data_IF_073441985585
#
_entry.id   IF_073441985585
#
_cell.length_a   1.000
_cell.length_b   1.000
_cell.length_c   1.000
_cell.angle_alpha   90.00
_cell.angle_beta   90.00
_cell.angle_gamma   90.00
#
_symmetry.space_group_name_H-M   'P 1'
#
loop_
_entity.id
_entity.type
_entity.pdbx_description
1 polymer ?
#
# COMPACT_ATOMS: atom_id res chain seq x y z
N UNK A 1 -15.02 -51.14 -10.96
CA UNK A 1 -13.63 -50.94 -11.18
C UNK A 1 -12.82 -49.77 -11.08
N UNK A 2 -12.02 -49.29 -10.21
CA UNK A 2 -10.94 -48.87 -10.42
C UNK A 2 -10.26 -48.32 -11.27
N UNK A 3 -10.62 -47.18 -11.88
CA UNK A 3 -9.38 -46.94 -13.31
C UNK A 3 -8.07 -46.21 -13.27
N UNK A 4 -6.81 -46.57 -13.55
CA UNK A 4 -5.38 -46.18 -13.13
C UNK A 4 -5.12 -45.28 -14.52
N UNK A 5 -4.65 -44.34 -14.28
CA UNK A 5 -4.25 -42.78 -15.35
C UNK A 5 -2.82 -42.84 -14.98
N UNK A 6 -1.91 -43.49 -16.13
CA UNK A 6 -0.50 -43.24 -16.51
C UNK A 6 0.40 -41.85 -15.48
N UNK A 7 1.04 -41.27 -15.07
CA UNK A 7 1.31 -40.36 -15.13
C UNK A 7 2.55 -39.87 -16.26
N UNK A 8 3.14 -41.11 -15.90
CA UNK A 8 4.67 -41.38 -17.25
C UNK A 8 4.71 -41.82 -18.40
N UNK A 9 5.59 -42.62 -19.14
CA UNK A 9 5.39 -43.67 -20.22
C UNK A 9 5.55 -44.81 -19.64
N UNK A 10 4.95 -45.87 -19.29
CA UNK A 10 4.96 -47.33 -19.26
C UNK A 10 4.89 -48.28 -20.31
N UNK A 11 5.53 -48.70 -21.07
CA UNK A 11 5.69 -49.52 -22.15
C UNK A 11 4.60 -48.59 -23.51
N UNK A 12 3.79 -48.97 -23.72
CA UNK A 12 2.95 -48.91 -24.44
C UNK A 12 1.83 -47.97 -24.18
N UNK A 13 1.57 -47.57 -22.97
CA UNK A 13 1.03 -46.25 -22.13
C UNK A 13 1.63 -44.97 -21.89
N UNK A 14 1.00 -44.37 -22.83
CA UNK A 14 1.04 -42.62 -22.65
C UNK A 14 1.42 -41.87 -21.54
N UNK A 15 1.60 -41.09 -20.60
CA UNK A 15 0.99 -40.32 -19.61
C UNK A 15 -0.43 -39.86 -20.07
N UNK A 16 -1.53 -40.00 -19.18
CA UNK A 16 -2.48 -39.61 -19.57
C UNK A 16 -3.72 -41.07 -19.56
N UNK A 17 -3.09 -41.37 -20.44
CA UNK A 17 -3.49 -42.98 -21.19
C UNK A 17 -4.46 -43.77 -19.87
N UNK A 18 -5.35 -44.41 -19.76
CA UNK A 18 -5.55 -45.07 -18.92
C UNK A 18 -5.31 -46.69 -18.85
N UNK A 19 -4.78 -46.94 -17.89
CA UNK A 19 -3.71 -48.82 -17.52
C UNK A 19 -4.77 -49.67 -17.81
N UNK A 20 -4.82 -50.66 -18.74
CA UNK A 20 -5.86 -51.90 -18.30
C UNK A 20 -5.18 -52.97 -18.72
N UNK A 21 -5.41 -54.08 -18.45
CA UNK A 21 -4.85 -55.47 -18.34
C UNK A 21 -3.45 -56.24 -17.83
N UNK A 22 -3.66 -55.30 -16.82
CA UNK A 22 -2.18 -55.18 -15.86
C UNK A 22 -2.94 -56.48 -14.64
N UNK A 23 -2.13 -57.22 -13.94
CA UNK A 23 -2.32 -58.04 -13.03
C UNK A 23 -2.38 -57.01 -11.57
N UNK A 24 -3.01 -57.37 -10.61
CA UNK A 24 -3.28 -56.51 -9.51
C UNK A 24 -1.88 -56.03 -8.47
N UNK A 25 -0.99 -57.44 -8.70
CA UNK A 25 0.38 -56.52 -8.33
C UNK A 25 1.17 -55.50 -9.12
N UNK A 26 0.80 -55.73 -10.20
CA UNK A 26 1.63 -54.77 -11.14
C UNK A 26 1.10 -53.24 -10.33
N UNK A 27 -0.25 -53.29 -10.87
CA UNK A 27 -1.20 -51.94 -10.71
C UNK A 27 -0.62 -51.79 -9.56
N UNK A 28 -0.50 -51.87 -8.34
CA UNK A 28 -0.27 -51.81 -7.31
C UNK A 28 1.45 -51.39 -6.44
N UNK A 29 2.16 -51.84 -7.49
CA UNK A 29 3.60 -51.24 -7.28
C UNK A 29 3.44 -50.25 -8.25
N UNK A 30 3.21 -50.43 -9.52
CA UNK A 30 3.06 -48.84 -10.13
C UNK A 30 2.35 -47.70 -9.36
N UNK A 31 1.23 -48.30 -8.92
CA UNK A 31 0.09 -47.25 -7.91
C UNK A 31 1.74 -46.34 -6.92
N UNK A 32 2.29 -47.70 -6.14
CA UNK A 32 3.11 -47.44 -5.22
C UNK A 32 4.86 -46.38 -5.68
N UNK A 33 4.66 -46.82 -6.34
CA UNK A 33 6.14 -46.06 -7.14
C UNK A 33 5.68 -44.45 -7.69
N UNK A 34 4.30 -43.90 -7.68
CA UNK A 34 3.52 -43.19 -8.49
C UNK A 34 3.83 -43.13 -10.16
N UNK A 35 4.03 -44.12 -11.08
CA UNK A 35 4.17 -44.08 -12.71
C UNK A 35 2.57 -44.29 -12.68
N UNK A 36 1.61 -44.47 -12.24
CA UNK A 36 -0.31 -44.65 -12.53
C UNK A 36 -0.39 -43.74 -10.79
N UNK A 37 -1.95 -43.27 -11.55
CA UNK A 37 -2.48 -42.54 -10.28
C UNK A 37 -4.09 -43.18 -10.47
N UNK A 38 -4.62 -43.62 -9.45
CA UNK A 38 -6.08 -44.01 -9.66
C UNK A 38 -7.36 -42.49 -9.87
N UNK A 39 -7.96 -42.63 -10.68
CA UNK A 39 -8.57 -41.90 -11.72
C UNK A 39 -9.42 -41.45 -10.35
N UNK A 40 -9.57 -40.37 -9.95
CA UNK A 40 -10.48 -39.74 -8.58
C UNK A 40 -11.30 -38.68 -9.65
N UNK A 41 -12.24 -38.66 -8.98
CA UNK A 41 -13.58 -38.14 -9.88
C UNK A 41 -12.96 -36.19 -10.00
N UNK A 42 -12.85 -35.37 -10.55
CA UNK A 42 -12.51 -34.19 -10.78
C UNK A 42 -13.02 -32.94 -9.57
N UNK A 43 -11.77 -33.09 -8.91
CA UNK A 43 -12.20 -32.28 -7.86
C UNK A 43 -12.61 -31.05 -8.20
N UNK A 44 -14.06 -30.67 -7.97
CA UNK A 44 -14.30 -29.14 -8.41
C UNK A 44 -13.60 -28.20 -7.96
N UNK A 45 -13.33 -27.07 -8.91
CA UNK A 45 -12.56 -25.98 -8.39
C UNK A 45 -12.92 -25.00 -7.30
N UNK A 46 -12.52 -25.37 -6.02
CA UNK A 46 -12.99 -24.75 -4.87
C UNK A 46 -13.18 -23.27 -4.87
N UNK A 47 -14.25 -22.21 -4.58
CA UNK A 47 -13.87 -21.22 -4.80
C UNK A 47 -13.12 -20.26 -4.40
N UNK A 48 -11.75 -20.21 -5.18
CA UNK A 48 -11.34 -19.07 -4.56
C UNK A 48 -11.33 -17.36 -4.18
N UNK A 49 -11.21 -17.52 -3.09
CA UNK A 49 -12.07 -16.22 -2.24
C UNK A 49 -11.61 -14.94 -3.37
N UNK A 50 -10.60 -15.44 -3.89
CA UNK A 50 -9.78 -14.21 -5.01
C UNK A 50 -10.49 -12.99 -5.39
N UNK A 51 -12.19 -13.41 -6.13
CA UNK A 51 -13.01 -12.74 -6.57
C UNK A 51 -13.11 -11.40 -5.02
N UNK A 52 -13.39 -11.96 -3.92
CA UNK A 52 -14.15 -11.05 -2.86
C UNK A 52 -12.82 -9.90 -2.50
N UNK A 53 -11.10 -10.77 -2.30
CA UNK A 53 -10.14 -9.81 -1.66
C UNK A 53 -9.94 -8.81 -3.03
N UNK A 54 -10.39 -9.36 -4.34
CA UNK A 54 -9.86 -8.35 -5.29
C UNK A 54 -10.71 -7.09 -5.17
N UNK A 55 -12.32 -7.48 -4.60
CA UNK A 55 -13.39 -6.35 -4.43
C UNK A 55 -13.04 -5.39 -3.48
N UNK A 56 -12.43 -6.09 -1.66
CA UNK A 56 -11.89 -5.32 -1.00
C UNK A 56 -10.53 -4.68 -0.99
N UNK A 57 -9.63 -4.99 -1.85
CA UNK A 57 -8.53 -4.00 -2.03
C UNK A 57 -9.36 -3.03 -3.03
N UNK A 58 -10.07 -3.42 -4.03
CA UNK A 58 -10.48 -2.11 -4.89
C UNK A 58 -10.96 -1.24 -4.00
N UNK A 59 -11.80 -1.43 -3.05
CA UNK A 59 -12.71 -0.36 -2.39
C UNK A 59 -11.61 0.61 -1.03
N UNK A 60 -10.31 -0.73 -0.76
CA UNK A 60 -9.49 0.06 -0.37
C UNK A 60 -8.61 0.86 -0.91
N UNK A 61 -8.32 1.00 -1.87
CA UNK A 61 -7.78 1.89 -2.96
C UNK A 61 -8.83 3.09 -3.09
N UNK A 62 -9.67 2.89 -3.38
CA UNK A 62 -10.62 4.21 -3.57
C UNK A 62 -10.21 4.91 -2.64
N UNK A 63 -10.44 4.38 -1.29
CA UNK A 63 -10.82 5.31 0.21
C UNK A 63 -9.31 5.74 0.47
N UNK A 64 -8.19 5.29 -0.02
CA UNK A 64 -6.94 5.85 0.14
C UNK A 64 -6.67 7.02 -1.29
N UNK A 65 -7.41 6.70 -1.89
CA UNK A 65 -7.06 8.13 -3.31
C UNK A 65 -8.28 9.24 -2.75
N UNK A 66 -9.16 8.87 -1.77
CA UNK A 66 -9.84 10.11 -1.55
C UNK A 66 -9.17 10.95 -0.27
N UNK A 67 -8.51 10.02 0.89
CA UNK A 67 -7.95 10.61 1.55
C UNK A 67 -6.74 10.90 1.23
N UNK A 68 -5.63 10.86 0.00
CA UNK A 68 -4.79 11.80 -0.19
C UNK A 68 -5.14 12.94 -0.64
N UNK A 69 -6.04 13.31 -1.77
CA UNK A 69 -6.69 14.12 -2.07
C UNK A 69 -7.00 15.63 -0.91
N UNK A 70 -7.50 14.58 0.02
CA UNK A 70 -7.88 15.85 1.30
C UNK A 70 -6.44 16.13 2.03
N UNK A 71 -5.77 15.36 1.97
CA UNK A 71 -4.08 15.35 2.67
C UNK A 71 -3.63 16.56 1.68
N UNK A 72 -3.52 16.54 0.76
CA UNK A 72 -3.16 17.52 0.01
C UNK A 72 -3.44 18.82 -0.09
N UNK A 73 -4.90 18.95 -0.22
CA UNK A 73 -5.57 19.98 0.07
C UNK A 73 -5.58 20.79 0.89
N UNK A 74 -5.52 19.86 2.14
CA UNK A 74 -5.13 20.32 3.50
C UNK A 74 -3.41 20.83 3.84
N UNK A 75 -2.64 20.25 3.01
CA UNK A 75 -1.38 20.50 3.43
C UNK A 75 -1.21 21.72 2.37
N UNK A 76 -2.19 22.09 1.18
CA UNK A 76 -1.50 23.07 0.17
C UNK A 76 -2.49 24.88 1.14
N UNK A 77 -3.40 24.19 1.91
CA UNK A 77 -3.87 25.69 2.55
C UNK A 77 -2.74 25.77 3.72
N UNK A 78 -2.23 24.46 4.43
CA UNK A 78 -1.60 25.00 5.37
C UNK A 78 -0.05 25.92 4.91
N UNK A 79 -0.14 25.45 4.01
CA UNK A 79 1.97 26.08 3.49
C UNK A 79 1.60 27.47 3.07
N UNK A 80 0.28 27.65 2.38
CA UNK A 80 -0.55 28.95 2.37
C UNK A 80 -0.51 29.93 3.42
N UNK A 81 -1.06 29.35 4.56
CA UNK A 81 -1.45 30.16 5.94
C UNK A 81 0.24 30.58 6.57
N UNK A 82 0.94 29.44 6.65
CA UNK A 82 2.69 29.63 6.73
C UNK A 82 3.36 30.63 6.32
N UNK A 83 2.85 31.05 4.90
CA UNK A 83 3.99 31.62 4.05
C UNK A 83 3.06 33.11 4.42
N UNK A 84 1.82 33.37 4.60
CA UNK A 84 1.02 34.41 5.02
C UNK A 84 1.76 34.79 6.65
N UNK A 85 1.70 33.85 7.24
CA UNK A 85 2.27 34.44 8.37
C UNK A 85 3.22 34.88 9.24
N UNK A 86 4.27 34.02 8.09
CA UNK A 86 5.98 34.20 8.11
C UNK A 86 5.87 36.26 7.42
N UNK A 87 5.43 36.06 6.46
CA UNK A 87 5.31 37.71 6.36
C UNK A 87 5.02 38.49 7.26
N UNK A 88 3.54 38.11 8.12
CA UNK A 88 3.30 39.18 8.75
C UNK A 88 4.30 39.30 9.99
N UNK A 89 4.81 38.39 10.71
CA UNK A 89 6.26 38.13 11.61
C UNK A 89 7.05 39.02 10.76
N UNK A 90 7.58 39.12 9.84
CA UNK A 90 8.67 40.19 9.57
C UNK A 90 8.16 41.45 9.44
N UNK A 91 7.07 41.51 8.83
CA UNK A 91 6.29 42.89 8.63
C UNK A 91 6.01 43.50 10.54
N UNK A 92 6.20 42.84 11.45
CA UNK A 92 5.91 43.17 12.72
C UNK A 92 7.40 43.46 13.48
N UNK A 93 8.35 42.35 13.08
CA UNK A 93 9.70 42.66 13.60
C UNK A 93 10.39 43.84 12.79
N UNK A 94 9.96 44.32 12.04
CA UNK A 94 10.49 45.54 11.30
C UNK A 94 9.91 46.76 11.81
N UNK A 95 8.54 46.77 12.47
CA UNK A 95 7.61 47.80 12.89
C UNK A 95 8.46 47.97 14.39
N UNK A 96 8.20 46.89 14.84
CA UNK A 96 9.27 46.95 16.30
C UNK A 96 10.09 47.56 16.85
N UNK A 97 11.17 47.29 15.63
CA UNK A 97 12.51 47.80 15.59
C UNK A 97 12.92 49.23 15.04
N UNK A 98 11.61 49.66 14.56
CA UNK A 98 11.72 51.32 14.15
C UNK A 98 10.77 51.60 15.63
N UNK A 99 9.92 51.16 15.62
CA UNK A 99 9.70 51.68 17.01
C UNK A 99 10.21 51.80 18.18
N UNK A 100 11.28 50.94 18.19
CA UNK A 100 12.23 50.65 19.41
C UNK A 100 13.28 52.22 19.59
N UNK A 101 13.40 52.13 17.86
CA UNK A 101 14.46 53.16 17.43
C UNK A 101 13.83 54.40 17.94
N UNK A 102 13.04 54.62 17.25
CA UNK A 102 12.11 56.30 17.44
C UNK A 102 12.41 56.34 19.43
N UNK A 103 11.13 55.58 20.41
CA UNK A 103 11.03 55.75 21.58
C UNK A 103 13.12 55.79 22.25
N UNK A 104 13.77 55.15 22.15
CA UNK A 104 15.21 55.70 21.96
C UNK A 104 15.71 57.05 21.72
N UNK A 105 15.45 57.49 20.47
CA UNK A 105 15.66 58.60 20.25
C UNK A 105 15.10 59.86 21.32
N UNK A 106 13.83 59.37 21.08
CA UNK A 106 12.61 60.37 22.17
C UNK A 106 13.10 60.71 23.62
N UNK A 107 13.65 59.26 24.38
CA UNK A 107 13.94 59.35 25.74
C UNK A 107 15.25 59.99 25.28
N UNK A 108 16.00 59.97 24.70
CA UNK A 108 17.46 60.55 24.72
C UNK A 108 17.30 62.47 24.35
N UNK A 109 16.15 62.60 23.59
CA UNK A 109 15.80 63.90 23.48
C UNK A 109 15.50 64.62 24.50
N UNK A 110 14.26 63.92 25.10
CA UNK A 110 13.76 64.60 26.44
C UNK A 110 14.43 64.55 27.78
N UNK A 111 15.45 63.65 27.78
CA UNK A 111 16.91 63.66 28.84
C UNK A 111 17.82 64.74 28.83
N UNK A 112 18.05 65.62 27.28
CA UNK A 112 18.50 66.54 26.63
C UNK A 112 18.22 67.56 27.08
N UNK A 113 16.89 67.62 27.20
CA UNK A 113 16.02 69.11 27.30
C UNK A 113 15.38 69.38 28.83
N UNK A 114 15.69 68.23 29.23
CA UNK A 114 15.95 68.71 31.15
C UNK A 114 17.12 69.05 31.88
N UNK A 115 18.47 68.64 31.47
CA UNK A 115 19.77 68.77 31.75
C UNK A 115 19.76 70.37 31.35
N UNK A 116 19.16 71.28 30.24
CA UNK A 116 19.46 72.70 29.67
C UNK A 116 18.88 73.75 30.34
N UNK A 117 18.15 73.47 31.64
CA UNK A 117 17.10 74.32 32.23
C UNK A 117 17.66 73.68 33.83
#
# INVERSE_FOLDING_TARGET
MSKYIAKQSIGHFMPGQEVKGLEEKHLQALLASGAIEEEKAPEQPKADGTAAQLASLTAEVAELKANEAILIEGKDKADAEVAELQKKVEGLEKALSTSEAALKKATTEAKKATADK
#
